data_IF_510287366759
#
_entry.id   IF_510287366759
#
_cell.length_a   1.000
_cell.length_b   1.000
_cell.length_c   1.000
_cell.angle_alpha   90.00
_cell.angle_beta   90.00
_cell.angle_gamma   90.00
#
_symmetry.space_group_name_H-M   'P 1'
#
loop_
_entity.id
_entity.type
_entity.pdbx_description
1 polymer ?
#
# COMPACT_ATOMS: atom_id res chain seq x y z
N UNK A 1 10.92 6.56 17.57
CA UNK A 1 9.89 5.76 16.69
C UNK A 1 10.00 4.80 17.30
N UNK A 2 8.89 4.20 17.65
CA UNK A 2 8.57 2.86 18.00
C UNK A 2 9.48 1.71 17.66
N UNK A 3 9.29 1.27 16.58
CA UNK A 3 9.83 0.09 15.66
C UNK A 3 11.50 0.62 15.81
N UNK A 4 11.60 1.91 15.54
CA UNK A 4 13.44 2.23 15.30
C UNK A 4 13.95 2.32 16.82
N UNK A 5 12.86 2.45 17.74
CA UNK A 5 13.94 2.34 19.58
C UNK A 5 13.92 1.12 19.56
N UNK A 6 13.38 0.18 19.09
CA UNK A 6 13.17 -1.17 19.24
C UNK A 6 14.63 -2.54 18.22
N UNK A 7 15.35 -0.91 17.33
CA UNK A 7 16.37 -1.59 16.24
C UNK A 7 16.13 -2.40 14.94
N UNK A 8 14.73 -1.72 15.07
CA UNK A 8 14.32 -2.35 13.34
C UNK A 8 13.86 -1.00 12.84
N UNK A 9 14.71 -0.79 12.18
CA UNK A 9 14.43 0.50 11.46
C UNK A 9 14.09 -0.02 9.89
N UNK A 10 14.15 -0.83 9.39
CA UNK A 10 13.73 -1.65 7.93
C UNK A 10 12.18 -1.60 8.24
N UNK A 11 11.97 -2.27 9.21
CA UNK A 11 10.41 -2.04 10.12
C UNK A 11 9.81 -0.80 9.67
N UNK A 12 10.38 -0.08 10.78
CA UNK A 12 9.60 1.12 11.00
C UNK A 12 9.50 1.95 9.78
N UNK A 13 10.70 2.23 9.10
CA UNK A 13 10.28 2.93 7.37
C UNK A 13 9.40 2.08 6.67
N UNK A 14 8.96 0.68 6.45
CA UNK A 14 8.10 0.34 5.99
C UNK A 14 6.61 0.38 6.32
N UNK A 15 6.20 0.31 8.06
CA UNK A 15 5.14 0.79 8.73
C UNK A 15 4.63 2.15 7.89
N UNK A 16 5.48 3.43 7.30
CA UNK A 16 5.20 4.29 6.87
C UNK A 16 5.03 4.21 5.13
N UNK A 17 5.79 3.69 4.82
CA UNK A 17 5.98 3.61 3.41
C UNK A 17 4.98 2.74 2.23
N UNK A 18 4.33 1.79 3.30
CA UNK A 18 3.66 0.76 2.66
C UNK A 18 2.62 1.38 1.61
N UNK A 19 1.81 2.16 2.06
CA UNK A 19 0.91 2.72 2.11
C UNK A 19 0.93 3.90 0.86
N UNK A 20 2.15 4.16 0.57
CA UNK A 20 2.15 5.19 -0.88
C UNK A 20 3.36 4.76 -1.39
N UNK A 21 2.42 3.38 -2.87
CA UNK A 21 2.86 2.78 -4.05
C UNK A 21 3.54 3.68 -4.88
N UNK A 22 3.15 5.11 -5.15
CA UNK A 22 3.23 6.29 -5.76
C UNK A 22 4.34 6.46 -5.52
N UNK A 23 5.10 6.48 -4.57
CA UNK A 23 5.92 7.17 -3.85
C UNK A 23 5.44 8.75 -3.10
N UNK A 24 6.25 9.68 -2.72
CA UNK A 24 5.78 11.05 -2.41
C UNK A 24 5.38 11.67 -2.89
N UNK A 25 4.96 11.42 -4.29
CA UNK A 25 3.90 12.70 -4.66
C UNK A 25 2.44 12.82 -4.17
N UNK A 26 1.90 13.81 -3.43
CA UNK A 26 0.33 13.87 -3.09
C UNK A 26 0.63 13.19 -1.24
N UNK A 27 1.15 12.92 -0.64
CA UNK A 27 1.00 12.38 0.43
C UNK A 27 -0.03 12.66 0.95
N UNK A 28 -0.16 13.80 1.15
CA UNK A 28 -1.32 14.49 1.84
C UNK A 28 -3.04 14.17 1.17
N UNK A 29 -2.60 13.19 -0.07
CA UNK A 29 -3.95 12.74 -0.25
C UNK A 29 -4.33 11.42 -0.25
N UNK A 30 -3.29 10.64 0.61
CA UNK A 30 -3.62 9.15 0.52
C UNK A 30 -4.65 9.22 2.01
N UNK A 31 -4.20 10.07 2.43
CA UNK A 31 -5.38 10.40 4.13
C UNK A 31 -6.26 11.49 4.15
N UNK A 32 -6.84 11.93 5.38
CA UNK A 32 -7.63 13.10 6.13
C UNK A 32 -6.53 14.11 6.53
N UNK A 33 -5.51 14.64 6.18
CA UNK A 33 -4.65 15.16 6.67
C UNK A 33 -5.15 16.32 8.13
N UNK A 34 -6.24 16.80 7.63
CA UNK A 34 -6.80 17.59 8.56
C UNK A 34 -6.65 17.40 10.42
N UNK A 35 -6.53 16.53 10.69
CA UNK A 35 -6.87 15.56 11.84
C UNK A 35 -5.06 15.40 12.77
N UNK A 36 -3.76 15.42 11.28
CA UNK A 36 -2.66 15.28 11.83
C UNK A 36 -1.92 16.65 12.32
N UNK A 37 -1.24 16.68 13.78
CA UNK A 37 -0.50 17.73 14.09
C UNK A 37 0.78 17.73 12.87
N UNK A 38 1.04 18.99 12.79
CA UNK A 38 1.83 19.89 11.84
C UNK A 38 3.17 19.21 12.11
N UNK A 39 3.95 19.03 13.02
CA UNK A 39 5.06 18.43 13.58
C UNK A 39 5.05 16.84 13.40
N UNK A 40 3.41 15.83 13.22
CA UNK A 40 3.82 14.72 12.70
C UNK A 40 3.79 14.51 11.25
N UNK A 41 3.11 15.72 10.62
CA UNK A 41 3.06 15.60 9.10
C UNK A 41 4.68 16.23 8.55
N UNK A 42 5.37 17.54 9.36
CA UNK A 42 6.47 17.44 9.08
C UNK A 42 7.26 16.07 9.06
N UNK A 43 7.52 15.27 10.32
CA UNK A 43 8.26 13.98 10.24
C UNK A 43 7.81 13.01 9.51
N UNK A 44 6.79 12.73 8.78
CA UNK A 44 6.05 11.96 8.09
C UNK A 44 6.67 11.89 6.96
N UNK A 45 6.67 13.43 6.18
CA UNK A 45 7.08 14.41 4.98
C UNK A 45 8.60 13.47 4.73
N UNK A 46 9.25 13.89 6.36
CA UNK A 46 10.53 13.77 5.85
C UNK A 46 11.02 12.46 5.40
N UNK A 47 10.64 11.30 6.77
CA UNK A 47 10.68 9.95 6.48
C UNK A 47 10.66 9.51 5.29
N UNK A 48 9.33 9.97 4.52
CA UNK A 48 8.84 9.57 3.18
C UNK A 48 9.81 10.30 2.33
N UNK A 49 10.32 11.24 2.79
CA UNK A 49 11.23 12.03 1.41
C UNK A 49 13.06 11.16 1.49
N UNK A 50 13.67 11.02 2.75
CA UNK A 50 14.30 10.00 2.76
C UNK A 50 14.52 8.87 2.23
N UNK A 51 13.23 8.30 2.07
CA UNK A 51 12.62 6.61 2.14
C UNK A 51 12.25 6.22 0.54
N UNK A 52 12.12 7.20 -0.50
CA UNK A 52 11.51 7.28 -1.59
C UNK A 52 11.71 6.35 -2.71
N UNK A 53 13.21 5.82 -2.64
CA UNK A 53 13.50 4.40 -3.65
C UNK A 53 13.04 3.13 -2.93
N UNK A 54 11.99 2.68 -3.38
CA UNK A 54 11.58 1.30 -2.91
C UNK A 54 12.28 0.71 -3.12
N UNK A 55 13.07 -0.36 -2.82
CA UNK A 55 13.25 -1.45 -3.00
C UNK A 55 12.75 -2.74 -3.20
N UNK A 56 13.03 -3.89 -3.58
CA UNK A 56 11.80 -5.16 -4.07
C UNK A 56 11.53 -5.14 -2.89
N UNK A 57 11.87 -5.42 -1.47
CA UNK A 57 11.40 -5.75 0.04
C UNK A 57 10.31 -4.88 0.00
N UNK A 58 10.82 -3.61 -0.20
CA UNK A 58 9.54 -2.41 0.30
C UNK A 58 8.26 -3.16 -0.97
N UNK A 59 8.69 -2.82 -2.17
CA UNK A 59 7.26 -3.72 -3.28
C UNK A 59 6.29 -4.40 -2.86
N UNK A 60 7.16 -5.80 -2.82
CA UNK A 60 6.92 -6.78 -2.03
C UNK A 60 5.42 -6.53 -0.92
N UNK A 61 6.53 -5.92 0.27
CA UNK A 61 5.22 -5.44 1.24
C UNK A 61 3.97 -4.92 1.42
N UNK A 62 4.31 -3.20 0.17
CA UNK A 62 3.44 -2.69 -0.61
C UNK A 62 2.64 -3.38 -0.94
N UNK A 63 2.79 -4.59 -2.10
CA UNK A 63 1.66 -5.52 -2.75
C UNK A 63 0.85 -6.38 -2.02
N UNK A 64 1.89 -7.03 -1.30
CA UNK A 64 1.29 -7.92 -0.12
C UNK A 64 0.16 -7.37 0.72
N UNK A 65 0.44 -5.76 1.14
CA UNK A 65 -0.83 -5.45 2.22
C UNK A 65 -1.58 -4.93 1.19
N UNK A 66 -1.92 -4.76 0.11
CA UNK A 66 -2.72 -4.27 -0.81
C UNK A 66 -3.59 -5.90 -1.42
N UNK A 67 -3.18 -6.91 -1.25
CA UNK A 67 -3.29 -8.23 -2.22
C UNK A 67 -4.18 -9.60 -0.26
N UNK A 68 -4.13 -8.32 0.45
CA UNK A 68 -4.93 -9.08 1.83
C UNK A 68 -5.88 -8.75 2.44
N UNK A 69 -6.75 -9.08 3.15
CA UNK A 69 -7.83 -8.63 3.68
C UNK A 69 -7.65 -9.22 5.13
N UNK A 70 -9.59 -9.35 6.02
CA UNK A 70 -9.37 -10.00 7.04
C UNK A 70 -9.21 -11.31 7.17
N UNK A 71 -10.42 -11.85 5.70
CA UNK A 71 -10.69 -13.14 4.93
C UNK A 71 -9.49 -14.01 4.96
N UNK A 72 -8.07 -13.38 3.98
CA UNK A 72 -7.33 -14.14 3.54
C UNK A 72 -6.47 -13.22 2.09
N UNK A 73 -6.36 -13.72 1.10
CA UNK A 73 -6.15 -12.92 -0.02
C UNK A 73 -7.02 -12.67 -1.07
N UNK A 74 -6.99 -11.69 -1.42
CA UNK A 74 -7.84 -10.92 -2.08
C UNK A 74 -7.26 -10.44 -3.79
N UNK A 75 -7.84 -9.76 -4.52
CA UNK A 75 -7.63 -9.16 -5.48
C UNK A 75 -7.28 -7.56 -5.15
N UNK A 76 -6.79 -7.30 -5.79
CA UNK A 76 -5.98 -5.59 -6.02
C UNK A 76 -7.32 -5.11 -6.49
N UNK A 77 -8.30 -5.14 -6.97
CA UNK A 77 -9.31 -4.70 -7.71
C UNK A 77 -10.34 -4.70 -6.87
N UNK A 78 -10.61 -5.63 -5.63
CA UNK A 78 -11.33 -6.04 -4.81
C UNK A 78 -11.20 -4.81 -3.54
N UNK A 79 -9.69 -5.08 -3.28
CA UNK A 79 -9.34 -4.74 -2.01
C UNK A 79 -9.37 -2.84 -2.42
N UNK A 80 -8.76 -2.48 -3.20
CA UNK A 80 -9.16 -0.82 -3.68
C UNK A 80 -10.59 -0.25 -4.17
N UNK A 81 -11.24 -1.36 -4.33
CA UNK A 81 -12.91 -0.72 -4.37
C UNK A 81 -13.30 -0.66 -2.69
N UNK A 82 -13.34 -2.07 -1.85
CA UNK A 82 -13.46 -2.11 -0.79
C UNK A 82 -13.22 -0.65 0.25
N UNK A 83 -11.22 -0.08 -0.27
CA UNK A 83 -11.08 0.71 0.40
C UNK A 83 -11.43 2.30 0.13
N UNK A 84 -11.76 2.08 -0.90
CA UNK A 84 -12.77 3.50 -1.79
C UNK A 84 -13.96 3.57 -1.42
N UNK A 85 -14.51 2.81 -1.40
CA UNK A 85 -16.22 2.41 -0.55
C UNK A 85 -16.13 2.90 1.21
N UNK A 86 -14.80 2.85 1.72
CA UNK A 86 -14.77 2.94 3.24
C UNK A 86 -14.29 4.34 3.35
N UNK A 87 -13.44 4.97 2.73
CA UNK A 87 -13.28 6.06 3.05
C UNK A 87 -13.43 7.05 2.20
N UNK A 88 -13.94 7.03 0.94
CA UNK A 88 -14.15 7.63 -0.05
C UNK A 88 -12.97 8.14 -1.28
N UNK A 89 -13.35 8.74 -2.22
CA UNK A 89 -12.18 8.41 -3.06
C UNK A 89 -11.68 9.74 -3.62
N UNK A 90 -10.31 10.45 -4.12
CA UNK A 90 -10.05 12.11 -4.25
C UNK A 90 -9.54 12.09 -5.87
N UNK A 91 -9.25 12.98 -6.42
CA UNK A 91 -8.56 13.50 -7.35
C UNK A 91 -7.50 12.80 -7.18
N UNK A 92 -6.84 11.85 -6.72
CA UNK A 92 -5.55 11.29 -6.79
C UNK A 92 -5.46 9.99 -6.66
N UNK A 93 -6.99 9.41 -6.09
CA UNK A 93 -7.11 7.96 -6.13
C UNK A 93 -6.78 6.97 -6.95
N UNK A 94 -7.00 7.48 -8.87
CA UNK A 94 -6.59 6.63 -9.87
C UNK A 94 -5.05 7.10 -10.03
N UNK A 95 -4.00 7.69 -9.47
CA UNK A 95 -3.25 7.56 -9.29
C UNK A 95 -2.22 6.74 -8.22
N UNK A 96 -3.13 6.66 -7.54
CA UNK A 96 -2.20 5.64 -6.13
C UNK A 96 -2.52 4.32 -6.41
N UNK A 97 -4.01 4.34 -7.25
CA UNK A 97 -4.51 2.83 -7.52
C UNK A 97 -2.90 2.32 -8.81
N UNK A 98 -2.75 3.06 -9.80
CA UNK A 98 -1.54 3.09 -10.93
C UNK A 98 -0.18 2.55 -10.29
N UNK A 99 -0.22 3.41 -9.01
CA UNK A 99 1.14 2.97 -8.27
C UNK A 99 1.03 1.45 -8.28
N UNK A 100 -0.30 0.58 -7.38
CA UNK A 100 0.27 -0.40 -7.01
C UNK A 100 -0.17 -1.48 -8.25
N UNK A 101 -0.35 -1.17 -9.66
CA UNK A 101 -0.68 -1.81 -10.29
C UNK A 101 0.52 -1.94 -11.60
N UNK A 102 1.49 -0.66 -11.39
CA UNK A 102 2.77 -0.55 -11.72
C UNK A 102 3.96 -1.74 -10.51
N UNK A 103 3.73 -1.65 -9.51
CA UNK A 103 4.86 -2.43 -8.36
C UNK A 103 4.07 -3.81 -9.08
N UNK A 104 2.66 -4.47 -9.00
CA UNK A 104 2.03 -5.98 -9.53
C UNK A 104 3.00 -6.27 -10.73
N UNK A 105 3.12 -5.66 -11.97
CA UNK A 105 3.43 -5.50 -13.21
C UNK A 105 5.12 -5.94 -12.61
N UNK A 106 5.80 -5.38 -12.43
CA UNK A 106 7.46 -4.81 -12.19
C UNK A 106 7.57 -6.21 -11.55
N UNK A 107 6.69 -6.97 -10.24
CA UNK A 107 6.99 -8.11 -9.49
C UNK A 107 6.46 -9.09 -9.60
N UNK A 108 4.94 -9.31 -11.00
CA UNK A 108 4.75 -10.57 -11.94
C UNK A 108 6.34 -10.66 -13.42
N UNK A 109 6.55 -9.27 -13.77
CA UNK A 109 7.92 -9.73 -15.36
C UNK A 109 9.20 -10.42 -13.87
N UNK A 110 8.81 -10.46 -12.86
CA UNK A 110 9.98 -11.12 -12.08
C UNK A 110 10.17 -12.46 -11.77
N UNK A 111 8.36 -12.81 -11.29
CA UNK A 111 8.21 -14.17 -11.02
C UNK A 111 7.89 -14.48 -12.62
N UNK A 112 7.72 -14.37 -13.55
CA UNK A 112 7.22 -14.72 -15.04
C UNK A 112 5.58 -14.97 -14.51
N UNK A 113 4.63 -14.80 -13.87
CA UNK A 113 3.53 -15.25 -14.11
C UNK A 113 2.76 -14.50 -13.53
N UNK A 114 1.31 -14.52 -13.56
CA UNK A 114 0.59 -13.10 -12.26
C UNK A 114 0.67 -13.36 -11.09
N UNK A 115 0.71 -12.41 -9.84
CA UNK A 115 1.24 -12.42 -8.71
C UNK A 115 -0.38 -13.46 -8.14
N UNK A 116 -1.59 -13.92 -8.81
CA UNK A 116 -2.46 -14.10 -8.43
C UNK A 116 -2.93 -15.74 -8.51
N UNK A 117 -1.82 -16.19 -9.64
CA UNK A 117 -1.35 -17.62 -9.46
C UNK A 117 -0.55 -18.09 -8.31
N UNK A 118 0.08 -17.10 -7.35
CA UNK A 118 0.75 -17.48 -6.15
C UNK A 118 0.17 -17.75 -4.74
N UNK A 119 -1.29 -17.04 -5.09
CA UNK A 119 -1.44 -16.57 -3.59
C UNK A 119 -2.90 -17.98 -3.59
N UNK A 120 -2.94 -18.47 -2.95
CA UNK A 120 -3.53 -19.68 -2.56
C UNK A 120 -4.71 -19.27 -2.23
N UNK A 121 -6.13 -20.21 -2.52
CA UNK A 121 -7.66 -19.49 -2.29
C UNK A 121 -7.74 -18.06 -2.75
N UNK A 122 -7.38 -17.23 -3.87
CA UNK A 122 -7.47 -15.75 -4.01
C UNK A 122 -9.11 -15.85 -4.68
N UNK A 123 -8.91 -16.81 -5.55
CA UNK A 123 -10.49 -17.06 -6.12
C UNK A 123 -11.58 -17.10 -5.30
N UNK A 124 -11.42 -17.43 -4.13
CA UNK A 124 -12.48 -17.26 -3.34
C UNK A 124 -13.23 -15.77 -3.26
N UNK A 125 -11.88 -14.87 -2.88
CA UNK A 125 -12.30 -13.71 -2.86
C UNK A 125 -13.77 -12.71 -3.94
N UNK A 126 -13.64 -13.37 -5.03
CA UNK A 126 -14.44 -12.93 -6.08
C UNK A 126 -15.74 -13.41 -5.56
N UNK A 127 -16.06 -14.68 -5.10
CA UNK A 127 -17.49 -14.66 -4.89
C UNK A 127 -18.17 -14.45 -3.11
N UNK A 128 -17.55 -13.57 -2.64
CA UNK A 128 -17.88 -13.05 -1.60
C UNK A 128 -17.98 -11.43 -1.34
N UNK A 129 -18.96 -11.04 -0.44
CA UNK A 129 -19.66 -10.13 -1.29
C UNK A 129 -18.37 -8.46 -0.57
N UNK A 130 -18.39 -7.53 -1.09
CA UNK A 130 -17.41 -6.33 -0.59
C UNK A 130 -17.97 -5.65 0.69
N UNK A 131 -17.02 -6.08 1.95
CA UNK A 131 -17.32 -5.50 2.75
C UNK A 131 -17.08 -3.73 2.98
N UNK A 132 -17.26 -3.29 3.33
CA UNK A 132 -17.24 -1.59 3.65
C UNK A 132 -17.63 -1.01 4.89
#
# INVERSE_FOLDING_TARGET
MYMNDLGYTGNAVICVTHSFPCKNEHIDIAAEWSLVPDHMRSRLVEILNGHCNYDLYNKVITLCDALADAGGFTTLERRLISVGLRHGTTSHTSLHWKGFYAIKKELEALIGKSIYTVLPDVEKSIYEDIEY
#
